data_IF_685354195099
#
_entry.id   IF_685354195099
#
_cell.length_a   1.000
_cell.length_b   1.000
_cell.length_c   1.000
_cell.angle_alpha   90.00
_cell.angle_beta   90.00
_cell.angle_gamma   90.00
#
_symmetry.space_group_name_H-M   'P 1'
#
loop_
_entity.id
_entity.type
_entity.pdbx_description
1 polymer ?
#
# COMPACT_ATOMS: atom_id res chain seq x y z
N UNK A 1 1.55 -11.88 -4.56
CA UNK A 1 1.38 -11.05 -4.91
C UNK A 1 1.17 -9.66 -4.75
N UNK A 2 1.33 -8.48 -5.71
CA UNK A 2 1.56 -6.99 -5.29
C UNK A 2 1.16 -6.05 -4.33
N UNK A 3 1.40 -5.50 -3.55
CA UNK A 3 0.17 -4.65 -2.68
C UNK A 3 0.93 -2.69 -2.73
N UNK A 4 0.29 -1.88 -2.86
CA UNK A 4 0.73 -1.04 -2.68
C UNK A 4 0.60 -0.36 -1.06
N UNK A 5 1.77 -0.04 -0.52
CA UNK A 5 2.15 0.79 0.99
C UNK A 5 2.44 1.85 0.72
N UNK A 6 1.42 2.76 1.70
CA UNK A 6 1.70 4.22 1.66
C UNK A 6 1.10 5.18 2.87
N UNK A 7 1.32 6.26 2.74
CA UNK A 7 1.36 6.49 4.29
C UNK A 7 -0.06 7.68 4.17
N UNK A 8 -1.20 7.91 5.15
CA UNK A 8 -2.09 8.95 5.26
C UNK A 8 -1.72 9.94 5.47
N UNK A 9 -2.26 11.09 5.05
CA UNK A 9 -2.37 12.22 5.59
C UNK A 9 -2.30 12.48 7.44
N UNK A 10 -3.22 11.86 7.78
CA UNK A 10 -3.41 11.53 9.33
C UNK A 10 -1.74 10.60 10.13
N UNK A 11 -0.58 10.03 9.53
CA UNK A 11 0.42 9.45 9.56
C UNK A 11 0.28 7.75 9.69
N UNK A 12 -1.09 7.45 9.06
CA UNK A 12 -1.25 6.46 9.06
C UNK A 12 -0.55 5.16 8.36
N UNK A 13 -0.94 4.27 7.62
CA UNK A 13 -0.40 3.39 6.51
C UNK A 13 -1.66 2.90 6.17
N UNK A 14 -1.85 3.21 4.40
CA UNK A 14 -2.61 2.47 3.84
C UNK A 14 -2.13 1.36 2.85
N UNK A 15 -2.66 0.29 3.06
CA UNK A 15 -2.37 -1.09 2.18
C UNK A 15 -3.56 -0.71 1.19
N UNK A 16 -3.21 -0.88 -0.23
CA UNK A 16 -4.32 -1.09 -1.68
C UNK A 16 -3.82 -2.30 -2.02
N UNK A 17 -4.81 -3.33 -2.59
CA UNK A 17 -4.95 -4.46 -2.89
C UNK A 17 -5.48 -4.17 -4.41
N UNK A 18 -4.68 -4.68 -5.17
CA UNK A 18 -5.08 -4.52 -6.12
C UNK A 18 -6.39 -5.29 -6.73
N UNK A 19 -7.56 -5.24 -7.91
CA UNK A 19 -8.84 -5.98 -7.91
C UNK A 19 -8.79 -7.42 -8.16
N UNK A 20 -9.17 -7.95 -8.57
CA UNK A 20 -9.08 -9.43 -9.23
C UNK A 20 -9.38 -9.10 -10.77
N UNK A 21 -10.62 -8.28 -10.58
CA UNK A 21 -10.46 -7.16 -12.38
C UNK A 21 -9.45 -6.08 -12.58
N UNK A 22 -8.46 -5.96 -11.99
CA UNK A 22 -7.77 -5.09 -12.84
C UNK A 22 -6.63 -5.54 -13.69
N UNK A 23 -6.88 -5.18 -14.50
CA UNK A 23 -5.70 -5.57 -15.82
C UNK A 23 -4.41 -4.69 -16.17
N UNK A 24 -4.39 -4.12 -15.48
CA UNK A 24 -3.42 -3.12 -15.61
C UNK A 24 -1.81 -3.18 -14.67
N UNK A 25 -1.01 -2.29 -14.93
CA UNK A 25 0.43 -2.79 -13.60
C UNK A 25 0.14 -2.57 -12.05
N UNK A 26 0.76 -2.67 -11.43
CA UNK A 26 0.97 -1.85 -9.83
C UNK A 26 1.28 -0.84 -9.96
N UNK A 27 2.34 -0.35 -10.80
CA UNK A 27 2.54 0.87 -10.94
C UNK A 27 1.50 1.88 -11.76
N UNK A 28 0.66 1.46 -12.41
CA UNK A 28 -0.63 2.26 -12.96
C UNK A 28 -1.71 2.45 -12.01
N UNK A 29 -1.77 1.20 -10.68
CA UNK A 29 -2.56 1.62 -10.04
C UNK A 29 -2.22 2.57 -8.77
N UNK A 30 -0.84 2.53 -8.83
CA UNK A 30 -0.20 3.14 -7.88
C UNK A 30 -0.59 4.76 -7.52
N UNK A 31 -0.09 4.87 -9.14
CA UNK A 31 -0.09 6.12 -10.28
C UNK A 31 -1.91 6.75 -9.73
N UNK A 32 -2.95 6.01 -9.89
CA UNK A 32 -3.91 6.56 -9.93
C UNK A 32 -4.53 5.98 -8.73
N UNK A 33 -4.04 5.46 -7.18
CA UNK A 33 -4.73 5.65 -6.20
C UNK A 33 -4.21 6.26 -5.24
N UNK A 34 -2.27 6.83 -5.56
CA UNK A 34 -1.52 7.37 -4.84
C UNK A 34 -1.75 8.90 -5.53
N UNK A 35 -2.17 9.76 -4.71
CA UNK A 35 -2.03 11.06 -4.96
C UNK A 35 -0.33 11.64 -5.18
N UNK A 36 -0.19 11.88 -6.45
CA UNK A 36 0.75 12.68 -6.92
C UNK A 36 1.94 13.30 -5.47
N UNK A 37 3.28 12.73 -6.25
CA UNK A 37 3.93 13.48 -4.67
C UNK A 37 4.14 12.32 -3.34
N UNK A 38 3.21 11.61 -3.36
CA UNK A 38 3.28 10.74 -2.02
C UNK A 38 4.42 9.39 -2.08
N UNK A 39 4.85 9.60 -1.15
CA UNK A 39 5.91 7.87 -0.91
C UNK A 39 5.32 7.09 -0.58
N UNK A 40 5.14 5.77 -1.50
CA UNK A 40 4.51 4.40 -1.66
C UNK A 40 5.87 3.73 -1.54
N UNK A 41 5.79 2.42 -1.92
CA UNK A 41 6.10 1.27 -1.46
C UNK A 41 5.58 0.01 -2.51
N UNK A 42 5.83 -1.00 -3.45
CA UNK A 42 5.18 -1.56 -3.45
C UNK A 42 6.08 -3.21 -3.16
N UNK A 43 5.10 -4.16 -2.38
CA UNK A 43 5.45 -4.71 -1.57
C UNK A 43 4.74 -6.12 -2.50
N UNK A 44 5.76 -7.47 -1.50
CA UNK A 44 4.99 -8.81 -1.61
C UNK A 44 3.54 -8.72 -1.03
N UNK A 45 2.74 -9.68 -0.99
CA UNK A 45 1.54 -9.74 -0.24
C UNK A 45 2.18 -10.25 1.59
N UNK A 46 3.11 -10.80 1.10
CA UNK A 46 3.84 -11.85 2.32
C UNK A 46 4.53 -10.80 3.18
N UNK A 47 5.10 -9.73 2.95
CA UNK A 47 5.46 -8.80 3.40
C UNK A 47 4.42 -7.58 4.33
N UNK A 48 3.35 -8.23 4.30
CA UNK A 48 1.80 -7.30 4.70
C UNK A 48 1.21 -8.12 5.69
N UNK A 49 1.88 -7.81 7.35
CA UNK A 49 1.46 -8.94 7.98
C UNK A 49 0.10 -9.11 7.73
N UNK A 50 -0.35 -10.56 8.35
CA UNK A 50 -1.63 -10.73 8.43
C UNK A 50 -2.39 -10.22 9.71
N UNK A 51 -1.96 -10.92 10.61
CA UNK A 51 -2.67 -9.95 11.78
C UNK A 51 -2.77 -8.32 11.57
N UNK A 52 -3.40 -8.02 12.40
CA UNK A 52 -4.37 -7.05 12.19
C UNK A 52 -4.39 -6.10 13.83
N UNK A 53 -3.67 -7.16 14.82
CA UNK A 53 -4.12 -6.60 16.22
C UNK A 53 -3.76 -5.38 16.92
N UNK A 54 -2.57 -4.92 16.15
CA UNK A 54 -1.48 -3.64 16.09
C UNK A 54 -1.25 -2.74 15.02
N UNK A 55 -2.43 -2.57 13.66
CA UNK A 55 -2.03 -2.27 13.01
C UNK A 55 -2.17 -0.60 13.02
N UNK A 56 -2.50 -0.33 13.78
CA UNK A 56 -2.23 1.49 14.30
C UNK A 56 -1.08 1.79 14.88
N UNK A 57 -0.22 0.66 15.22
CA UNK A 57 1.52 0.92 15.40
C UNK A 57 2.67 0.88 14.38
N UNK A 58 1.97 0.36 13.12
CA UNK A 58 2.37 -0.06 11.73
C UNK A 58 3.40 1.66 11.63
N UNK A 59 4.46 1.40 11.29
CA UNK A 59 5.30 2.76 10.88
C UNK A 59 5.92 1.99 9.50
N UNK A 60 6.28 2.98 8.32
CA UNK A 60 6.92 2.98 7.61
C UNK A 60 8.24 3.91 7.71
N UNK A 61 9.00 3.10 7.85
CA UNK A 61 10.87 3.61 7.80
C UNK A 61 10.98 3.50 5.71
N UNK A 62 11.67 4.46 5.50
CA UNK A 62 12.47 4.62 4.39
C UNK A 62 13.56 3.63 4.32
#
# INVERSE_FOLDING_TARGET
MKRIVCKTIDGGVLVIIPSPNWNGTIEELAAKDVPAGRPYKIVDASEVPSDRTFRNAWEYAE
#
